data_IF_848207785395
#
_entry.id   IF_848207785395
#
_cell.length_a   1.000
_cell.length_b   1.000
_cell.length_c   1.000
_cell.angle_alpha   90.00
_cell.angle_beta   90.00
_cell.angle_gamma   90.00
#
_symmetry.space_group_name_H-M   'P 1'
#
loop_
_entity.id
_entity.type
_entity.pdbx_description
1 polymer ?
#
# COMPACT_ATOMS: atom_id res chain seq x y z
N UNK A 1 1.56 -10.29 19.16
CA UNK A 1 1.17 -11.17 17.91
C UNK A 1 1.58 -10.48 16.50
N UNK A 2 0.85 -9.24 16.28
CA UNK A 2 1.13 -8.82 15.21
C UNK A 2 2.79 -8.00 14.79
N UNK A 3 3.58 -7.62 15.21
CA UNK A 3 5.37 -7.37 15.39
C UNK A 3 6.04 -8.39 14.81
N UNK A 4 5.75 -9.61 15.27
CA UNK A 4 6.35 -11.00 14.69
C UNK A 4 6.46 -11.41 13.27
N UNK A 5 5.09 -10.79 12.69
CA UNK A 5 5.05 -10.81 11.08
C UNK A 5 5.74 -9.86 10.71
N UNK A 6 5.95 -8.36 10.95
CA UNK A 6 6.62 -7.54 10.43
C UNK A 6 8.03 -7.20 10.59
N UNK A 7 8.56 -8.14 11.98
CA UNK A 7 10.11 -8.60 11.92
C UNK A 7 10.24 -9.76 10.70
N UNK A 8 9.42 -10.52 10.59
CA UNK A 8 9.93 -11.79 9.74
C UNK A 8 9.80 -10.82 8.46
N UNK A 9 9.12 -10.31 7.80
CA UNK A 9 8.96 -9.92 6.33
C UNK A 9 10.57 -8.85 6.34
N UNK A 10 10.74 -8.06 7.44
CA UNK A 10 12.10 -7.30 7.47
C UNK A 10 13.32 -8.01 7.53
N UNK A 11 13.34 -9.21 8.00
CA UNK A 11 14.07 -10.09 7.67
C UNK A 11 14.59 -10.74 6.36
N UNK A 12 13.91 -10.70 5.49
CA UNK A 12 14.01 -11.16 4.25
C UNK A 12 14.76 -10.39 3.20
N UNK A 13 15.86 -11.06 2.50
CA UNK A 13 16.54 -10.66 1.47
C UNK A 13 16.43 -8.85 0.67
N UNK A 14 14.83 -8.88 0.26
CA UNK A 14 14.45 -8.14 -0.50
C UNK A 14 14.37 -6.88 0.01
N UNK A 15 14.50 -6.22 1.23
CA UNK A 15 13.68 -5.26 1.67
C UNK A 15 12.49 -5.16 1.60
N UNK A 16 11.39 -5.30 2.25
CA UNK A 16 9.72 -5.04 1.46
C UNK A 16 9.59 -3.93 2.05
N UNK A 17 8.82 -3.30 1.31
CA UNK A 17 7.92 -1.81 1.46
C UNK A 17 6.62 -2.30 1.87
N UNK A 18 6.53 -1.71 3.54
CA UNK A 18 5.37 -2.14 3.96
C UNK A 18 4.75 -0.53 4.78
N UNK A 19 3.45 -0.65 4.83
CA UNK A 19 2.46 0.40 5.26
C UNK A 19 1.55 -0.03 6.11
N UNK A 20 1.00 0.54 6.99
CA UNK A 20 0.10 0.31 8.08
C UNK A 20 -1.59 0.52 7.10
N UNK A 21 -2.47 -0.58 7.92
CA UNK A 21 -3.88 -0.26 7.12
C UNK A 21 -4.36 0.75 8.17
N UNK A 22 -5.68 0.65 8.18
CA UNK A 22 -6.74 0.56 9.15
C UNK A 22 -7.18 -0.37 10.49
N UNK A 23 -6.96 -1.75 10.39
CA UNK A 23 -6.96 -2.54 11.06
C UNK A 23 -5.54 -2.89 12.04
N UNK A 24 -5.02 -2.21 11.55
CA UNK A 24 -3.39 -2.73 12.56
C UNK A 24 -4.03 -2.00 13.38
N UNK A 25 -2.82 -3.34 14.79
CA UNK A 25 -2.89 -2.27 16.05
C UNK A 25 -1.73 -1.79 15.78
N UNK A 26 -2.41 -0.38 17.28
CA UNK A 26 -1.95 0.86 17.49
C UNK A 26 -0.11 1.08 17.20
N UNK A 27 0.19 -0.26 18.13
CA UNK A 27 1.72 -0.46 17.80
C UNK A 27 2.81 -1.42 16.21
N UNK A 28 1.67 -0.78 15.45
CA UNK A 28 2.11 -1.56 13.87
C UNK A 28 1.96 -0.15 13.45
N UNK A 29 1.18 0.39 13.62
CA UNK A 29 0.95 2.15 13.15
C UNK A 29 1.58 3.14 13.32
N UNK A 30 2.34 2.85 14.19
CA UNK A 30 3.37 3.76 14.98
C UNK A 30 4.49 3.46 14.49
N UNK A 31 5.10 2.30 13.80
CA UNK A 31 6.78 1.46 13.43
C UNK A 31 6.32 1.59 11.84
N UNK A 32 5.58 1.30 11.29
CA UNK A 32 5.12 1.61 9.63
C UNK A 32 4.64 2.62 9.69
N UNK A 33 4.81 3.07 7.99
CA UNK A 33 4.56 4.48 7.85
C UNK A 33 2.88 4.21 6.38
N UNK A 34 2.48 4.81 6.67
CA UNK A 34 1.08 4.97 6.47
C UNK A 34 0.97 5.01 4.72
N UNK A 35 2.01 6.04 4.23
CA UNK A 35 2.39 5.73 2.81
C UNK A 35 3.85 5.54 2.57
N UNK A 36 4.73 4.78 1.60
CA UNK A 36 5.47 4.58 1.15
C UNK A 36 5.87 5.11 -0.27
N UNK A 37 6.83 5.49 -0.50
CA UNK A 37 7.20 5.63 -2.13
C UNK A 37 8.36 5.24 -2.40
N UNK A 38 9.24 5.07 -3.63
CA UNK A 38 10.21 4.21 -4.36
C UNK A 38 10.23 4.55 -5.49
N UNK A 39 11.31 4.56 -6.51
CA UNK A 39 11.50 4.64 -8.06
C UNK A 39 12.11 3.15 -8.25
N UNK A 40 11.88 2.70 -9.12
CA UNK A 40 12.79 1.75 -10.00
C UNK A 40 12.69 2.07 -11.91
N UNK A 41 13.51 2.15 -11.95
CA UNK A 41 14.23 3.33 -13.62
C UNK A 41 13.14 3.84 -13.59
N UNK A 42 12.28 4.47 -14.70
CA UNK A 42 11.63 5.96 -14.60
C UNK A 42 10.21 5.90 -14.08
N UNK A 43 9.77 5.04 -13.55
CA UNK A 43 8.29 4.64 -12.53
C UNK A 43 8.84 5.20 -11.68
N UNK A 44 7.80 5.99 -10.71
CA UNK A 44 7.19 6.11 -9.81
C UNK A 44 6.40 5.49 -8.91
N UNK A 45 7.02 4.42 -7.77
CA UNK A 45 5.74 3.77 -7.15
C UNK A 45 5.22 4.51 -5.96
N UNK A 46 3.79 4.41 -5.37
CA UNK A 46 3.24 4.80 -4.16
C UNK A 46 2.61 3.36 -3.66
N UNK A 47 2.77 3.40 -2.52
CA UNK A 47 2.43 1.80 -1.36
C UNK A 47 1.18 2.73 -0.49
N UNK A 48 -0.01 2.38 -0.40
CA UNK A 48 -0.73 2.78 0.51
C UNK A 48 -1.79 1.83 1.05
N UNK A 49 -2.17 1.90 2.32
CA UNK A 49 -3.34 1.13 2.42
C UNK A 49 -4.22 1.91 3.29
N UNK A 50 -5.10 2.20 2.78
CA UNK A 50 -6.88 3.54 3.27
C UNK A 50 -6.81 3.04 4.16
N UNK A 51 -6.31 3.99 5.74
CA UNK A 51 -6.64 3.70 6.83
C UNK A 51 -7.78 4.61 7.31
N UNK A 52 -8.60 5.19 6.32
CA UNK A 52 -10.22 5.71 6.26
C UNK A 52 -11.12 4.27 5.93
N UNK A 53 -12.00 4.10 7.03
CA UNK A 53 -12.54 3.15 7.16
C UNK A 53 -13.75 3.86 6.37
N UNK A 54 -14.64 2.81 5.28
CA UNK A 54 -15.44 3.21 4.99
C UNK A 54 -16.43 2.60 3.77
N UNK A 55 -17.43 2.75 2.51
CA UNK A 55 -17.55 1.83 1.84
C UNK A 55 -16.75 1.92 0.70
N UNK A 56 -16.85 1.35 -0.31
CA UNK A 56 -15.90 1.33 -1.57
C UNK A 56 -15.61 2.37 -1.70
N UNK A 57 -14.54 3.22 -2.24
CA UNK A 57 -14.08 4.19 -2.88
C UNK A 57 -13.46 4.19 -4.15
N UNK A 58 -13.60 5.54 -4.85
CA UNK A 58 -12.62 5.80 -5.86
C UNK A 58 -11.45 5.01 -5.95
N UNK A 59 -10.80 4.68 -6.65
CA UNK A 59 -9.15 4.64 -6.38
C UNK A 59 -8.12 6.11 -6.84
N UNK A 60 -8.66 6.90 -7.33
CA UNK A 60 -8.44 8.35 -7.68
C UNK A 60 -8.62 8.66 -6.30
N UNK A 61 -9.45 8.76 -5.37
CA UNK A 61 -9.20 9.31 -3.86
C UNK A 61 -7.92 8.94 -3.32
N UNK A 62 -7.14 7.80 -3.74
CA UNK A 62 -6.14 7.45 -2.92
C UNK A 62 -4.68 8.88 -3.49
N UNK A 63 -5.28 9.53 -4.44
CA UNK A 63 -4.02 10.09 -4.92
C UNK A 63 -3.80 10.73 -4.42
N UNK A 64 -4.72 11.76 -3.51
CA UNK A 64 -4.90 12.66 -2.29
C UNK A 64 -3.99 13.03 -1.64
N UNK A 65 -3.70 11.42 -1.04
CA UNK A 65 -2.72 11.37 0.03
C UNK A 65 -1.01 11.77 -0.42
N UNK A 66 -1.22 11.63 -1.78
CA UNK A 66 0.17 11.73 -2.24
C UNK A 66 0.69 13.35 -2.38
N UNK A 67 2.00 13.63 -1.97
CA UNK A 67 2.47 14.87 -2.33
C UNK A 67 2.58 15.16 -3.64
N UNK A 68 3.44 13.93 -4.19
CA UNK A 68 3.46 13.98 -5.84
C UNK A 68 3.28 12.36 -6.15
N UNK A 69 1.89 13.10 -7.05
CA UNK A 69 1.70 12.04 -7.76
C UNK A 69 2.86 10.48 -8.43
N UNK A 70 2.34 9.26 -8.35
CA UNK A 70 3.32 8.50 -8.65
C UNK A 70 2.69 8.04 -9.89
N UNK A 71 3.57 7.30 -10.81
CA UNK A 71 3.06 6.60 -11.72
C UNK A 71 2.48 5.23 -11.89
N UNK A 72 2.74 4.79 -10.81
CA UNK A 72 1.97 2.97 -10.36
C UNK A 72 1.54 3.19 -8.56
N UNK A 73 0.04 2.89 -8.39
CA UNK A 73 -0.28 2.90 -7.21
C UNK A 73 -0.92 1.44 -6.89
N UNK A 74 0.34 1.20 -5.15
CA UNK A 74 -0.17 -0.69 -5.12
C UNK A 74 -0.91 -0.21 -3.85
N UNK A 75 -2.31 -0.40 -3.42
CA UNK A 75 -3.23 -0.61 -2.63
C UNK A 75 -3.91 -1.47 -2.17
N UNK A 76 -4.31 -1.95 -0.63
CA UNK A 76 -4.76 -2.82 -0.23
C UNK A 76 -6.43 -2.29 0.34
N UNK A 77 -6.87 -3.20 1.40
CA UNK A 77 -8.47 -2.71 1.43
C UNK A 77 -9.68 -3.90 1.08
N UNK A 78 -10.09 -3.66 -0.46
CA UNK A 78 -11.13 -4.66 -0.80
C UNK A 78 -11.11 -6.22 -0.95
N UNK A 79 -9.93 -7.04 -0.63
CA UNK A 79 -9.53 -8.54 -0.95
C UNK A 79 -9.82 -8.81 -2.42
N UNK A 80 -10.17 -8.03 -2.92
CA UNK A 80 -10.24 -8.51 -4.39
C UNK A 80 -8.88 -8.11 -5.27
N UNK A 81 -8.78 -8.61 -6.35
CA UNK A 81 -7.56 -8.58 -6.93
C UNK A 81 -7.74 -7.51 -8.20
N UNK A 82 -6.92 -6.56 -8.69
CA UNK A 82 -7.40 -5.39 -9.46
C UNK A 82 -6.44 -4.63 -9.93
N UNK A 83 -6.59 -5.15 -11.53
CA UNK A 83 -5.49 -4.59 -11.91
C UNK A 83 -6.19 -3.22 -13.28
N UNK A 84 -6.06 -1.59 -12.90
CA UNK A 84 -6.87 -0.78 -13.26
C UNK A 84 -5.91 0.20 -13.78
N UNK A 85 -5.93 0.56 -14.70
CA UNK A 85 -5.04 2.11 -15.33
C UNK A 85 -6.00 3.26 -14.90
N UNK A 86 -5.88 4.10 -13.96
CA UNK A 86 -6.53 5.55 -14.18
C UNK A 86 -5.83 6.42 -14.40
N UNK A 87 -5.86 7.50 -15.13
CA UNK A 87 -5.34 8.87 -15.32
C UNK A 87 -3.89 8.76 -15.72
N UNK A 88 -3.54 7.60 -16.51
CA UNK A 88 -2.08 6.69 -16.88
C UNK A 88 -1.43 6.49 -15.18
N UNK A 89 -2.11 6.10 -14.67
CA UNK A 89 -1.50 5.31 -13.36
C UNK A 89 -2.06 4.03 -13.23
N UNK A 90 -0.94 3.07 -13.29
CA UNK A 90 -1.31 1.70 -13.43
C UNK A 90 -1.75 1.31 -11.76
N UNK A 91 -2.68 0.82 -11.60
CA UNK A 91 -3.07 0.32 -10.14
C UNK A 91 -3.51 -0.95 -9.91
N UNK A 92 -2.57 -1.88 -9.45
CA UNK A 92 -2.10 -3.29 -9.00
C UNK A 92 -2.13 -4.12 -7.91
N UNK A 93 -3.08 -4.27 -7.43
CA UNK A 93 -3.49 -5.16 -6.33
C UNK A 93 -3.30 -6.44 -6.46
N UNK A 94 -2.48 -7.58 -5.79
CA UNK A 94 -2.22 -8.78 -5.69
C UNK A 94 -2.94 -9.71 -4.87
N UNK A 95 -3.49 -10.87 -5.62
CA UNK A 95 -4.00 -11.75 -4.53
C UNK A 95 -3.77 -12.43 -3.49
N UNK A 96 -3.94 -12.13 -2.33
CA UNK A 96 -3.86 -12.91 -1.00
C UNK A 96 -3.75 -14.37 -1.43
N UNK A 97 -2.30 -15.22 -1.83
CA UNK A 97 -2.46 -16.62 -1.49
C UNK A 97 -2.72 -17.16 -0.23
N UNK A 98 -3.71 -17.98 0.25
CA UNK A 98 -4.10 -18.58 1.31
C UNK A 98 -3.13 -19.60 1.03
#
# INVERSE_FOLDING_TARGET
>A
MGTDVVSKFRSLKNSPVLVHGNSDPVEIRKILPYIETFSVGTFDFGVIHPAWGGPEFDPQELLKDFVKKPNIILFGHTHEPLDKTIENVKGHKPRPRL
#
